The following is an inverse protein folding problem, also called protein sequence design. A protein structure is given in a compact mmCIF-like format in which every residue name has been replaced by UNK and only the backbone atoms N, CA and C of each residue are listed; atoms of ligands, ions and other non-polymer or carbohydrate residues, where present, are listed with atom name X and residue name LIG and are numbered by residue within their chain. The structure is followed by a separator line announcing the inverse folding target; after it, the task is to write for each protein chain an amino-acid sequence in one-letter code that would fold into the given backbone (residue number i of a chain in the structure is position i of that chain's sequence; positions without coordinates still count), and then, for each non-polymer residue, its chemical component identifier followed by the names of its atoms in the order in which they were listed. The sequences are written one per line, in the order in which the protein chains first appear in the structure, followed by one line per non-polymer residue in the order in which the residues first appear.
data_IF_848102446610
#
_entry.id   IF_848102446610
#
_cell.length_a   1.000
_cell.length_b   1.000
_cell.length_c   1.000
_cell.angle_alpha   90.00
_cell.angle_beta   90.00
_cell.angle_gamma   90.00
#
_symmetry.space_group_name_H-M   'P 1'
#
loop_
_entity.id
_entity.type
_entity.pdbx_description
1 polymer ?
#
# COMPACT_ATOMS: atom_id res chain seq x y z
N UNK A 1 -24.41 -38.20 43.08
CA UNK A 1 -23.33 -36.82 43.68
C UNK A 1 -21.70 -37.61 43.49
N UNK A 2 -21.40 -37.12 42.56
CA UNK A 2 -19.80 -37.49 41.99
C UNK A 2 -19.05 -36.48 41.80
N UNK A 3 -18.12 -35.90 42.18
CA UNK A 3 -16.72 -34.81 42.63
C UNK A 3 -16.59 -34.92 41.23
N UNK A 4 -16.79 -33.03 41.22
CA UNK A 4 -16.33 -32.33 40.33
C UNK A 4 -14.56 -32.27 40.36
N UNK A 5 -13.89 -32.86 39.03
CA UNK A 5 -12.84 -32.40 39.36
C UNK A 5 -11.72 -31.12 38.98
N UNK A 6 -11.08 -30.69 40.09
CA UNK A 6 -11.00 -29.06 40.18
C UNK A 6 -9.89 -29.18 39.27
N UNK A 7 -9.91 -28.76 38.07
CA UNK A 7 -8.59 -28.40 36.89
C UNK A 7 -8.22 -27.36 37.26
N UNK A 8 -7.65 -26.94 38.30
CA UNK A 8 -7.38 -25.51 38.50
C UNK A 8 -5.70 -25.60 39.61
N UNK A 9 -5.44 -26.18 39.58
CA UNK A 9 -3.77 -26.48 40.38
C UNK A 9 -2.60 -27.31 39.33
N UNK A 10 -2.59 -26.94 38.49
CA UNK A 10 -1.51 -27.66 37.74
C UNK A 10 -0.52 -26.45 36.89
N UNK A 11 -0.89 -25.14 37.17
CA UNK A 11 0.23 -24.20 37.00
C UNK A 11 1.40 -24.27 37.85
N UNK A 12 2.29 -24.86 37.28
CA UNK A 12 3.67 -24.74 38.06
C UNK A 12 4.31 -24.23 38.48
N UNK A 13 4.79 -23.91 39.30
CA UNK A 13 6.02 -22.88 39.65
C UNK A 13 7.12 -22.34 38.12
N UNK A 14 6.68 -21.42 37.97
CA UNK A 14 7.57 -20.82 36.84
C UNK A 14 8.85 -20.73 36.92
N UNK A 15 9.52 -22.11 37.25
CA UNK A 15 11.41 -21.62 37.06
C UNK A 15 11.72 -21.17 35.70
N UNK A 16 12.13 -20.03 36.25
CA UNK A 16 13.07 -19.42 35.06
C UNK A 16 14.39 -19.94 35.08
N UNK A 17 14.51 -21.08 34.15
CA UNK A 17 15.68 -21.85 33.47
C UNK A 17 16.50 -20.62 33.29
N UNK A 18 17.91 -20.13 33.86
CA UNK A 18 18.63 -19.29 33.73
C UNK A 18 19.80 -20.11 32.72
N UNK A 19 19.25 -19.35 31.74
CA UNK A 19 20.18 -20.22 30.31
C UNK A 19 21.81 -18.98 30.33
N UNK A 20 22.84 -20.04 30.47
CA UNK A 20 24.24 -19.78 30.40
C UNK A 20 24.30 -18.70 29.12
N UNK A 21 25.30 -18.01 29.13
CA UNK A 21 25.60 -17.25 28.21
C UNK A 21 25.17 -18.12 26.19
N UNK A 22 25.89 -19.54 26.26
CA UNK A 22 26.10 -20.47 24.96
C UNK A 22 24.76 -20.87 25.02
N UNK A 23 23.56 -20.95 25.90
CA UNK A 23 22.28 -21.37 25.47
C UNK A 23 21.49 -20.17 25.41
N UNK A 24 21.88 -18.62 25.54
CA UNK A 24 21.22 -17.44 25.32
C UNK A 24 21.06 -17.17 23.69
N UNK A 25 22.33 -17.54 24.05
CA UNK A 25 23.15 -17.56 22.04
C UNK A 25 21.72 -18.35 21.29
N UNK A 26 22.02 -19.95 21.49
CA UNK A 26 20.82 -20.51 20.93
C UNK A 26 19.72 -20.19 20.69
N UNK A 27 19.18 -19.62 22.12
CA UNK A 27 17.74 -19.12 21.71
C UNK A 27 17.21 -18.19 21.22
N UNK A 28 18.53 -17.07 21.52
CA UNK A 28 18.08 -16.23 20.27
C UNK A 28 18.38 -16.24 18.91
N UNK A 29 19.36 -17.36 18.25
CA UNK A 29 19.12 -17.15 17.46
C UNK A 29 17.52 -18.29 16.49
N UNK A 30 17.15 -19.01 17.32
CA UNK A 30 15.73 -19.70 16.84
C UNK A 30 14.81 -18.72 16.82
N UNK A 31 14.89 -17.45 18.02
CA UNK A 31 14.21 -16.66 17.68
C UNK A 31 13.99 -15.67 16.51
N UNK A 32 15.45 -15.42 16.16
CA UNK A 32 15.51 -14.13 14.99
C UNK A 32 14.96 -14.94 13.68
N UNK A 33 15.17 -16.04 13.84
CA UNK A 33 14.53 -17.08 12.62
C UNK A 33 12.84 -17.26 12.20
N UNK A 34 12.35 -17.52 13.70
CA UNK A 34 11.20 -17.32 13.77
C UNK A 34 10.64 -15.74 13.53
N UNK A 35 11.01 -14.98 14.16
CA UNK A 35 10.79 -13.84 13.61
C UNK A 35 10.61 -13.16 12.29
N UNK A 36 11.98 -13.47 11.49
CA UNK A 36 11.83 -13.63 10.33
C UNK A 36 10.96 -14.08 9.58
N UNK A 37 10.91 -15.59 9.69
CA UNK A 37 9.34 -16.49 8.86
C UNK A 37 8.39 -15.82 9.17
N UNK A 38 8.06 -14.98 10.41
CA UNK A 38 6.71 -14.67 10.68
C UNK A 38 6.65 -13.31 9.68
N UNK A 39 7.73 -12.73 9.41
CA UNK A 39 7.70 -11.01 8.78
C UNK A 39 7.36 -11.40 7.40
N UNK A 40 8.20 -12.18 6.87
CA UNK A 40 8.54 -12.84 5.44
C UNK A 40 6.92 -13.38 4.90
N UNK A 41 6.37 -14.48 6.00
CA UNK A 41 5.25 -14.70 5.99
C UNK A 41 4.11 -14.21 5.56
N UNK A 42 4.03 -12.74 6.54
CA UNK A 42 2.93 -11.89 6.07
C UNK A 42 3.34 -11.09 5.10
N UNK A 43 4.45 -10.80 4.57
CA UNK A 43 5.04 -9.88 3.37
C UNK A 43 5.62 -10.25 2.05
N UNK A 44 4.23 -11.43 1.60
CA UNK A 44 4.95 -12.04 0.09
C UNK A 44 4.71 -11.17 -0.76
N UNK A 45 5.67 -10.53 -1.45
CA UNK A 45 5.77 -9.55 -2.47
C UNK A 45 4.61 -9.30 -3.46
N UNK A 46 3.67 -10.78 -3.29
CA UNK A 46 2.57 -11.05 -4.17
C UNK A 46 1.25 -10.42 -3.37
N UNK A 47 1.23 -10.50 -2.02
CA UNK A 47 0.30 -9.54 -1.15
C UNK A 47 0.46 -8.22 -1.51
N UNK A 48 1.37 -7.60 -1.43
CA UNK A 48 1.96 -5.72 -1.48
C UNK A 48 1.75 -5.65 -3.29
N UNK A 49 1.90 -6.45 -4.52
CA UNK A 49 1.49 -6.62 -5.57
C UNK A 49 0.01 -6.50 -5.65
N UNK A 50 -0.84 -7.32 -4.89
CA UNK A 50 -2.03 -6.83 -5.00
C UNK A 50 -2.86 -5.97 -4.04
N UNK A 51 -2.51 -5.49 -3.38
CA UNK A 51 -3.04 -4.59 -2.42
C UNK A 51 -2.53 -3.44 -3.18
N UNK A 52 -1.26 -3.02 -3.81
CA UNK A 52 -1.00 -2.07 -5.38
C UNK A 52 -2.24 -1.57 -5.96
N UNK A 53 -2.56 -3.00 -6.69
CA UNK A 53 -3.31 -3.25 -8.03
C UNK A 53 -4.75 -2.58 -7.46
N UNK A 54 -5.02 -3.34 -6.44
CA UNK A 54 -6.37 -3.01 -5.40
C UNK A 54 -7.26 -1.51 -5.44
N UNK A 55 -6.04 -0.78 -4.90
CA UNK A 55 -5.28 0.39 -4.27
C UNK A 55 -6.00 1.41 -5.53
N UNK A 56 -4.74 1.01 -6.94
CA UNK A 56 -5.07 1.70 -7.94
C UNK A 56 -6.39 1.22 -8.88
N UNK A 57 -6.80 0.24 -8.56
CA UNK A 57 -8.32 0.15 -9.57
C UNK A 57 -8.98 1.42 -8.53
N UNK A 58 -9.24 1.01 -7.43
CA UNK A 58 -10.32 1.61 -6.18
C UNK A 58 -9.96 3.42 -6.74
N UNK A 59 -8.84 3.76 -6.83
CA UNK A 59 -8.46 5.17 -6.91
C UNK A 59 -9.08 5.51 -8.44
N UNK A 60 -8.63 4.58 -9.78
CA UNK A 60 -9.23 4.58 -11.05
C UNK A 60 -10.42 4.34 -10.83
N UNK A 61 -11.39 4.56 -10.34
CA UNK A 61 -12.70 4.30 -10.39
C UNK A 61 -13.29 5.87 -10.50
N UNK A 62 -14.22 5.86 -11.61
CA UNK A 62 -15.13 6.96 -11.87
C UNK A 62 -13.97 7.73 -12.67
N UNK A 63 -12.74 7.16 -12.92
CA UNK A 63 -12.03 8.36 -13.97
C UNK A 63 -12.59 8.64 -15.27
N UNK A 64 -12.91 7.65 -15.86
CA UNK A 64 -13.92 7.76 -17.19
C UNK A 64 -15.25 8.80 -17.51
N UNK A 65 -15.59 8.74 -16.11
CA UNK A 65 -16.66 9.42 -15.82
C UNK A 65 -16.57 10.71 -15.51
N UNK A 66 -15.23 11.11 -15.05
CA UNK A 66 -14.79 12.08 -14.90
C UNK A 66 -14.08 12.75 -16.41
N UNK A 67 -13.83 12.13 -16.98
CA UNK A 67 -13.29 12.49 -18.23
C UNK A 67 -14.41 12.84 -19.04
N UNK A 68 -15.72 12.09 -18.84
CA UNK A 68 -16.85 12.66 -19.45
C UNK A 68 -17.19 14.27 -18.81
N UNK A 69 -17.33 14.25 -17.71
CA UNK A 69 -17.70 15.47 -16.95
C UNK A 69 -16.71 16.68 -17.48
N UNK A 70 -15.63 16.22 -17.40
CA UNK A 70 -14.65 17.35 -18.04
C UNK A 70 -13.95 16.67 -19.09
N UNK A 71 -13.90 17.27 -20.05
CA UNK A 71 -13.62 17.17 -21.52
C UNK A 71 -12.76 18.00 -21.91
N UNK A 72 -11.45 17.07 -22.35
CA UNK A 72 -10.38 17.57 -22.73
C UNK A 72 -10.25 18.71 -23.49
N UNK A 73 -9.51 20.42 -23.52
CA UNK A 73 -9.47 21.12 -24.12
C UNK A 73 -8.73 21.66 -25.42
N UNK A 74 -7.81 20.33 -25.15
CA UNK A 74 -6.02 20.50 -26.29
C UNK A 74 -5.24 21.32 -25.06
N UNK A 75 -5.72 21.12 -24.39
CA UNK A 75 -4.31 22.11 -23.37
C UNK A 75 -3.44 21.62 -22.44
N UNK A 76 -2.74 21.80 -21.38
CA UNK A 76 -1.93 20.76 -20.24
C UNK A 76 -2.54 22.26 -19.44
N UNK A 77 -3.48 22.08 -18.28
CA UNK A 77 -3.70 23.13 -17.58
C UNK A 77 -2.34 23.36 -16.28
N UNK A 78 -1.81 22.39 -16.49
CA UNK A 78 -0.40 23.17 -16.00
C UNK A 78 0.29 23.97 -15.67
N UNK A 79 0.97 23.78 -17.40
CA UNK A 79 1.68 23.92 -18.18
C UNK A 79 1.18 25.67 -18.81
N UNK A 80 -0.37 25.60 -19.63
CA UNK A 80 -1.11 26.25 -20.41
C UNK A 80 -0.31 26.01 -21.60
N UNK A 81 0.14 25.05 -22.01
CA UNK A 81 0.80 25.21 -23.41
C UNK A 81 -0.38 24.10 -23.93
N UNK A 82 -0.21 24.19 -25.30
CA UNK A 82 -0.70 23.21 -25.91
C UNK A 82 -0.56 20.96 -25.66
N UNK A 83 -1.26 20.37 -25.95
CA UNK A 83 -1.32 18.93 -25.10
C UNK A 83 -2.13 18.55 -26.64
N UNK A 84 -1.19 17.15 -27.11
CA UNK A 84 -1.98 16.14 -27.99
C UNK A 84 -2.62 15.52 -27.15
N UNK A 85 -4.09 14.65 -27.42
CA UNK A 85 -4.87 14.32 -27.09
C UNK A 85 -4.48 13.11 -26.05
N UNK A 86 -3.53 12.07 -27.17
CA UNK A 86 -2.78 11.28 -26.59
C UNK A 86 -2.00 11.21 -25.55
N UNK A 87 -1.23 12.18 -25.29
CA UNK A 87 -0.39 12.50 -23.36
C UNK A 87 -1.93 13.41 -22.67
N UNK A 88 -2.69 13.39 -23.00
CA UNK A 88 -3.68 13.68 -22.27
C UNK A 88 -3.78 13.28 -20.92
N UNK A 89 -3.45 13.41 -19.67
CA UNK A 89 -3.86 12.75 -18.27
C UNK A 89 -4.68 13.16 -17.68
N UNK A 90 -5.46 12.67 -17.50
CA UNK A 90 -6.66 13.16 -16.10
C UNK A 90 -6.03 13.32 -14.73
N UNK A 91 -6.02 14.35 -14.23
CA UNK A 91 -5.00 14.21 -12.90
C UNK A 91 -5.79 14.78 -11.60
N UNK A 92 -5.81 14.36 -10.36
CA UNK A 92 -6.62 14.51 -9.09
C UNK A 92 -5.97 15.69 -8.41
N UNK A 93 -6.48 16.78 -8.20
CA UNK A 93 -5.91 17.85 -7.26
C UNK A 93 -5.92 17.27 -5.76
N UNK A 94 -7.42 16.78 -5.77
CA UNK A 94 -7.74 16.31 -4.52
C UNK A 94 -7.29 14.74 -4.15
N UNK A 95 -6.29 14.39 -3.83
CA UNK A 95 -6.09 12.61 -3.44
C UNK A 95 -6.92 12.41 -2.74
N UNK A 96 -8.02 12.75 -1.93
CA UNK A 96 -8.67 12.30 -1.03
C UNK A 96 -9.77 11.33 -1.45
N UNK A 97 -10.25 12.65 -2.49
CA UNK A 97 -11.53 12.56 -3.37
C UNK A 97 -11.46 12.09 -4.56
N UNK A 98 -10.64 11.99 -4.97
CA UNK A 98 -9.82 11.51 -6.18
C UNK A 98 -10.55 11.79 -7.19
N UNK A 99 -10.82 11.25 -8.17
CA UNK A 99 -11.90 12.17 -9.75
C UNK A 99 -13.15 12.21 -9.25
N UNK A 100 -13.74 11.92 -7.73
CA UNK A 100 -14.95 12.85 -7.69
C UNK A 100 -14.72 14.15 -7.55
N UNK A 101 -13.51 14.52 -7.43
CA UNK A 101 -13.30 15.99 -6.72
C UNK A 101 -12.91 16.97 -7.85
N UNK A 102 -11.80 17.54 -7.46
CA UNK A 102 -11.38 18.47 -8.36
C UNK A 102 -10.76 18.22 -9.39
N UNK A 103 -10.06 18.02 -10.71
CA UNK A 103 -9.63 17.47 -11.75
C UNK A 103 -8.98 18.28 -12.80
N UNK A 104 -7.70 17.90 -12.91
CA UNK A 104 -7.16 18.88 -14.52
C UNK A 104 -6.47 18.08 -15.99
N UNK A 105 -6.58 18.72 -16.43
CA UNK A 105 -6.05 17.87 -17.88
C UNK A 105 -4.16 18.06 -17.87
N UNK A 106 -3.62 17.45 -18.29
CA UNK A 106 -1.93 17.34 -18.21
C UNK A 106 -1.57 16.82 -18.94
N UNK A 107 0.29 17.09 -18.94
CA UNK A 107 1.41 15.74 -20.01
C UNK A 107 1.29 14.82 -18.62
N UNK A 108 2.07 13.68 -19.30
CA UNK A 108 2.60 12.30 -18.67
C UNK A 108 3.57 12.95 -17.64
N UNK A 109 4.51 13.82 -17.92
CA UNK A 109 5.65 14.20 -16.94
C UNK A 109 4.91 14.75 -15.91
N UNK A 110 3.83 15.85 -16.14
CA UNK A 110 3.39 16.61 -14.90
C UNK A 110 2.16 15.68 -13.89
N UNK A 111 2.23 14.41 -14.51
CA UNK A 111 1.17 13.63 -13.89
C UNK A 111 2.33 12.39 -13.03
N UNK A 112 3.54 12.39 -13.05
CA UNK A 112 4.70 11.67 -12.55
C UNK A 112 4.33 10.31 -13.39
N UNK A 113 3.66 9.82 -14.67
CA UNK A 113 3.36 9.06 -15.04
C UNK A 113 3.54 8.49 -16.55
N UNK A 114 4.99 9.26 -16.97
CA UNK A 114 5.86 9.18 -17.98
C UNK A 114 6.47 10.37 -18.16
N UNK A 115 8.05 10.13 -19.64
CA UNK A 115 8.62 11.24 -20.02
C UNK A 115 7.99 11.98 -20.88
N UNK A 116 7.43 12.04 -21.48
CA UNK A 116 6.29 12.86 -22.45
C UNK A 116 6.06 14.22 -21.55
N UNK A 117 6.25 15.13 -21.95
CA UNK A 117 6.05 16.97 -22.10
C UNK A 117 5.21 17.41 -22.67
N UNK A 118 4.50 18.36 -22.32
CA UNK A 118 3.53 19.71 -23.26
C UNK A 118 5.15 20.56 -23.67
N UNK A 119 6.31 20.33 -22.45
CA UNK A 119 7.98 20.99 -23.31
C UNK A 119 8.08 22.00 -21.78
N UNK A 120 6.84 22.56 -20.95
CA UNK A 120 7.30 22.94 -19.70
C UNK A 120 7.11 22.63 -18.48
N UNK A 121 6.68 21.19 -18.79
CA UNK A 121 6.51 20.46 -17.50
C UNK A 121 7.41 19.42 -17.35
#
# INVERSE_FOLDING_TARGET
MGRGRNLKSAMGNNMKIRLNNHDQKLVDGVRSVIKDAYESANFSPSVARSIASYATKYRNRGREQAKRRYPFKGICERSGLPLKKEDAHLDELDSEKGYAGKVQWVCPKANNSGRRSCGKC
#
